data_IF_457476711484
#
_entry.id   IF_457476711484
#
_cell.length_a   1.000
_cell.length_b   1.000
_cell.length_c   1.000
_cell.angle_alpha   90.00
_cell.angle_beta   90.00
_cell.angle_gamma   90.00
#
_symmetry.space_group_name_H-M   'P 1'
#
loop_
_entity.id
_entity.type
_entity.pdbx_description
1 polymer ?
#
# COMPACT_ATOMS: atom_id res chain seq x y z
N UNK A 1 10.90 -12.54 -10.99
CA UNK A 1 11.16 -11.88 -11.72
C UNK A 1 11.37 -10.37 -11.14
N UNK A 2 10.52 -9.80 -9.54
CA UNK A 2 10.76 -8.43 -9.18
C UNK A 2 11.57 -8.65 -8.67
N UNK A 3 12.42 -9.38 -8.04
CA UNK A 3 13.79 -9.10 -7.32
C UNK A 3 14.70 -8.65 -8.49
N UNK A 4 15.13 -9.19 -9.65
CA UNK A 4 15.87 -9.39 -10.67
C UNK A 4 15.50 -7.39 -10.66
N UNK A 5 14.42 -7.50 -10.94
CA UNK A 5 14.37 -5.81 -11.80
C UNK A 5 14.63 -4.80 -10.49
N UNK A 6 14.59 -5.16 -9.03
CA UNK A 6 14.96 -4.73 -7.81
C UNK A 6 16.61 -4.39 -8.17
N UNK A 7 16.83 -5.39 -8.29
CA UNK A 7 18.73 -5.27 -7.98
C UNK A 7 18.92 -4.49 -9.99
N UNK A 8 18.14 -5.05 -10.33
CA UNK A 8 18.98 -4.35 -11.75
C UNK A 8 18.63 -2.82 -11.72
N UNK A 9 17.67 -2.13 -11.21
CA UNK A 9 16.89 -0.68 -11.30
C UNK A 9 18.00 0.07 -10.23
N UNK A 10 18.46 -0.80 -8.99
CA UNK A 10 19.18 -0.56 -7.72
C UNK A 10 20.85 -0.10 -8.38
N UNK A 11 21.37 -1.12 -8.84
CA UNK A 11 22.87 -1.80 -8.86
C UNK A 11 23.42 -1.59 -10.80
N UNK A 12 22.43 -1.60 -11.13
CA UNK A 12 22.71 -1.71 -12.57
C UNK A 12 23.37 -2.93 -13.84
N UNK A 13 23.07 -3.72 -13.14
CA UNK A 13 23.87 -5.33 -13.05
C UNK A 13 23.50 -6.10 -12.44
N UNK A 14 22.76 -7.64 -12.84
CA UNK A 14 22.83 -8.85 -11.93
C UNK A 14 22.38 -9.79 -12.78
N UNK A 15 23.05 -10.67 -12.00
CA UNK A 15 23.03 -12.77 -12.27
C UNK A 15 22.42 -13.00 -11.78
N UNK A 16 21.41 -13.87 -12.26
CA UNK A 16 20.01 -14.35 -10.97
C UNK A 16 19.85 -15.43 -11.77
N UNK A 17 19.82 -17.12 -10.60
CA UNK A 17 19.08 -17.96 -11.03
C UNK A 17 17.43 -18.30 -9.87
N UNK A 18 16.54 -18.24 -10.77
CA UNK A 18 15.62 -18.62 -10.25
C UNK A 18 14.86 -20.15 -11.02
N UNK A 19 14.08 -20.45 -9.92
CA UNK A 19 13.40 -21.94 -9.93
C UNK A 19 12.89 -21.86 -11.60
N UNK A 20 12.38 -21.11 -12.36
CA UNK A 20 12.03 -21.43 -13.88
C UNK A 20 12.50 -20.57 -15.19
N UNK A 21 13.64 -19.48 -14.35
CA UNK A 21 14.18 -18.95 -15.65
C UNK A 21 15.84 -18.25 -14.66
N UNK A 22 16.53 -18.25 -16.15
CA UNK A 22 18.14 -17.65 -14.80
C UNK A 22 18.25 -16.52 -16.24
N UNK A 23 19.12 -15.66 -15.71
CA UNK A 23 19.63 -13.94 -16.07
C UNK A 23 21.06 -14.10 -15.85
N UNK A 24 21.76 -14.47 -17.20
CA UNK A 24 23.12 -14.48 -16.98
C UNK A 24 23.64 -13.03 -17.76
N UNK A 25 24.42 -12.29 -16.41
CA UNK A 25 25.08 -10.80 -17.12
C UNK A 25 24.07 -9.32 -18.05
N UNK A 26 22.95 -9.58 -17.37
CA UNK A 26 21.86 -8.26 -17.49
C UNK A 26 22.30 -7.31 -17.00
N UNK A 27 22.90 -5.89 -18.02
CA UNK A 27 23.01 -4.94 -17.20
C UNK A 27 22.74 -3.80 -17.98
N UNK A 28 22.80 -2.36 -17.73
CA UNK A 28 22.37 -1.18 -18.37
C UNK A 28 23.33 -0.33 -18.16
N UNK A 29 23.87 0.26 -19.58
CA UNK A 29 25.06 1.20 -19.60
C UNK A 29 24.39 2.80 -19.15
N UNK A 30 23.11 2.98 -19.10
CA UNK A 30 22.87 4.10 -18.58
C UNK A 30 22.64 3.83 -16.71
N UNK A 31 22.91 4.01 -16.09
CA UNK A 31 23.49 4.23 -14.40
C UNK A 31 22.03 4.78 -14.19
N UNK A 32 20.76 4.39 -13.06
CA UNK A 32 19.56 4.98 -12.36
C UNK A 32 20.45 5.91 -11.81
N UNK A 33 20.33 7.33 -12.34
CA UNK A 33 20.08 8.67 -12.04
C UNK A 33 19.50 9.04 -10.90
N UNK A 34 18.09 8.21 -10.44
CA UNK A 34 16.87 8.69 -10.35
C UNK A 34 17.05 7.72 -8.95
N UNK A 35 16.93 8.36 -7.73
CA UNK A 35 16.76 7.30 -6.27
C UNK A 35 16.18 6.10 -6.29
N UNK A 36 16.27 5.15 -5.77
CA UNK A 36 15.76 3.79 -5.55
C UNK A 36 14.31 4.22 -5.82
N UNK A 37 13.76 3.72 -6.79
CA UNK A 37 11.75 4.18 -6.61
C UNK A 37 11.82 2.60 -6.28
N UNK A 38 10.74 2.07 -5.32
CA UNK A 38 10.30 0.74 -5.23
C UNK A 38 9.08 0.54 -6.50
N UNK A 39 9.75 -0.41 -6.98
CA UNK A 39 9.13 -1.21 -8.06
C UNK A 39 8.41 -2.08 -7.22
N UNK A 40 6.90 -2.05 -6.76
CA UNK A 40 6.47 -2.84 -6.73
C UNK A 40 4.90 -2.55 -6.72
N UNK A 41 4.53 -3.60 -7.72
CA UNK A 41 3.28 -4.49 -8.46
C UNK A 41 1.89 -3.02 -7.81
N UNK A 42 1.11 -3.03 -9.23
CA UNK A 42 0.40 -1.77 -9.43
C UNK A 42 -1.45 -2.34 -8.32
N UNK A 43 -1.82 -0.99 -8.21
CA UNK A 43 -3.24 -1.02 -7.25
C UNK A 43 -2.87 -0.75 -5.85
N UNK A 44 -2.15 -0.13 -5.08
CA UNK A 44 -2.10 0.89 -4.30
C UNK A 44 -2.03 2.35 -4.56
N UNK A 45 -3.08 2.70 -3.73
CA UNK A 45 -3.13 4.30 -4.47
C UNK A 45 -2.14 5.02 -3.51
N UNK A 46 -0.99 5.38 -4.11
CA UNK A 46 -0.36 6.87 -3.85
C UNK A 46 1.42 5.86 -3.06
N UNK A 47 2.17 7.15 -3.07
CA UNK A 47 3.66 6.90 -2.85
C UNK A 47 4.25 5.99 -1.45
N UNK A 48 3.52 6.60 -0.53
CA UNK A 48 3.27 5.89 0.78
C UNK A 48 3.25 4.10 0.97
N UNK A 49 1.83 4.39 0.23
CA UNK A 49 1.51 2.73 0.26
C UNK A 49 2.15 1.68 -0.53
N UNK A 50 3.19 2.23 -1.64
CA UNK A 50 4.29 1.40 -1.80
C UNK A 50 4.94 1.07 -1.71
N UNK A 51 5.46 2.17 -0.61
CA UNK A 51 7.09 1.81 0.57
C UNK A 51 6.27 1.04 1.80
N UNK A 52 5.31 1.31 2.23
CA UNK A 52 4.65 0.00 3.39
C UNK A 52 4.97 -1.05 3.11
N UNK A 53 4.23 -1.46 1.95
CA UNK A 53 3.78 -2.31 1.02
C UNK A 53 5.50 -2.95 0.71
N UNK A 54 6.49 -2.25 0.56
CA UNK A 54 8.11 -2.77 0.40
C UNK A 54 8.71 -3.26 1.38
N UNK A 55 8.21 -2.43 2.91
CA UNK A 55 8.84 -2.94 3.72
C UNK A 55 8.35 -4.36 3.93
N UNK A 56 6.97 -4.57 4.02
CA UNK A 56 6.38 -5.71 4.63
C UNK A 56 6.89 -7.01 3.39
N UNK A 57 7.36 -6.53 2.47
CA UNK A 57 7.72 -7.66 1.42
C UNK A 57 9.06 -8.30 2.25
N UNK A 58 9.87 -7.53 2.96
CA UNK A 58 11.19 -7.61 3.56
C UNK A 58 10.78 -9.03 4.84
N UNK A 59 9.46 -9.05 5.30
CA UNK A 59 8.98 -10.25 5.71
C UNK A 59 8.64 -10.95 5.44
N UNK A 60 8.66 -11.37 3.90
CA UNK A 60 8.01 -11.95 3.31
C UNK A 60 6.34 -11.88 2.78
N UNK A 61 6.03 -10.80 2.84
CA UNK A 61 4.81 -10.70 2.71
C UNK A 61 4.82 -10.49 1.05
N UNK A 62 4.28 -11.05 0.23
CA UNK A 62 3.58 -10.88 -1.16
C UNK A 62 2.70 -10.14 -1.48
N UNK A 63 2.42 -9.35 -2.45
CA UNK A 63 1.18 -9.14 -3.08
C UNK A 63 0.24 -9.68 -2.86
N UNK A 64 -0.04 -10.87 -2.76
CA UNK A 64 -1.30 -11.68 -2.47
C UNK A 64 -1.51 -11.88 -1.76
N UNK A 65 -0.80 -11.13 -0.45
CA UNK A 65 -1.30 -11.19 0.92
C UNK A 65 -2.05 -10.06 1.35
N UNK A 66 -1.38 -8.85 0.44
CA UNK A 66 -1.70 -7.08 0.78
C UNK A 66 -3.20 -7.21 -0.11
N UNK A 67 -3.98 -8.12 -0.46
CA UNK A 67 -4.90 -8.12 -1.44
C UNK A 67 -5.92 -7.89 -0.53
N UNK A 68 -6.10 -9.00 0.97
CA UNK A 68 -6.76 -8.44 2.37
C UNK A 68 -6.83 -7.43 2.37
N UNK A 69 -6.14 -7.00 2.96
CA UNK A 69 -5.52 -5.24 3.41
C UNK A 69 -6.10 -4.29 2.48
N UNK A 70 -5.49 -4.22 1.49
CA UNK A 70 -6.12 -3.33 0.84
C UNK A 70 -8.20 -3.52 0.42
N UNK A 71 -8.61 -4.97 0.75
CA UNK A 71 -9.86 -4.95 0.44
C UNK A 71 -10.92 -4.92 1.69
N UNK A 72 -10.11 -4.56 2.75
CA UNK A 72 -10.86 -3.81 3.80
C UNK A 72 -10.57 -2.22 3.99
N UNK A 73 -9.59 -2.15 3.31
CA UNK A 73 -9.21 -0.46 3.62
C UNK A 73 -10.49 0.13 2.42
N UNK A 74 -10.61 -0.58 1.33
CA UNK A 74 -11.49 -0.18 0.26
C UNK A 74 -13.29 -0.16 0.86
N UNK A 75 -13.40 -1.57 1.78
CA UNK A 75 -15.05 -1.18 2.53
C UNK A 75 -14.50 -0.44 3.53
N UNK A 76 -13.76 -0.16 4.43
CA UNK A 76 -14.05 1.07 5.27
C UNK A 76 -13.49 2.29 4.69
N UNK A 77 -13.49 2.26 3.85
CA UNK A 77 -13.72 3.88 2.73
C UNK A 77 -14.83 3.58 2.24
N UNK A 78 -15.80 2.70 2.03
CA UNK A 78 -17.27 2.51 1.56
C UNK A 78 -17.80 3.03 2.52
N UNK A 79 -17.47 2.55 3.83
CA UNK A 79 -19.07 3.57 4.82
C UNK A 79 -18.62 4.71 5.06
N UNK A 80 -17.43 5.65 4.84
CA UNK A 80 -17.47 7.20 5.11
C UNK A 80 -18.33 7.13 3.61
N UNK A 81 -17.99 6.84 2.64
CA UNK A 81 -18.73 7.07 1.42
C UNK A 81 -19.96 7.13 1.49
N UNK A 82 -20.79 6.20 2.57
CA UNK A 82 -22.03 6.04 2.19
C UNK A 82 -22.98 7.41 3.27
N UNK A 83 -21.82 7.36 4.77
CA UNK A 83 -22.39 8.57 5.53
C UNK A 83 -22.43 10.01 4.99
N UNK A 84 -21.07 10.13 3.95
CA UNK A 84 -20.84 11.47 3.43
C UNK A 84 -21.60 11.90 1.88
N UNK A 85 -22.27 10.52 1.64
CA UNK A 85 -22.92 10.91 0.32
C UNK A 85 -24.06 11.79 0.25
N UNK A 86 -24.93 11.46 1.46
CA UNK A 86 -26.44 12.71 1.48
C UNK A 86 -25.70 13.88 1.48
N UNK A 87 -24.98 13.93 2.06
CA UNK A 87 -24.18 15.72 2.59
C UNK A 87 -23.99 15.92 1.11
N UNK A 88 -23.09 14.88 0.31
CA UNK A 88 -22.36 15.66 -1.24
C UNK A 88 -23.75 16.04 -1.80
N UNK A 89 -24.95 15.77 -1.96
CA UNK A 89 -26.22 15.83 -2.49
C UNK A 89 -26.55 17.11 -2.32
N UNK A 90 -26.53 17.69 -1.38
CA UNK A 90 -26.48 19.24 -0.90
C UNK A 90 -25.82 20.03 -1.90
N UNK A 91 -26.67 21.30 -2.48
CA UNK A 91 -26.07 22.48 -3.22
C UNK A 91 -25.46 23.29 -2.26
N UNK A 92 -23.92 23.76 -2.57
CA UNK A 92 -23.06 24.93 -2.03
C UNK A 92 -22.19 23.99 -1.40
N UNK A 93 -20.71 25.18 -1.60
CA UNK A 93 -19.36 25.41 -0.72
C UNK A 93 -19.13 24.80 -0.03
N UNK A 94 -20.34 25.24 1.20
CA UNK A 94 -20.09 25.09 2.95
C UNK A 94 -20.79 23.64 3.08
N UNK A 95 -21.97 22.56 2.09
CA UNK A 95 -21.99 21.27 2.27
C UNK A 95 -20.89 20.55 1.97
N UNK A 96 -20.08 20.98 1.35
CA UNK A 96 -18.54 20.22 0.92
C UNK A 96 -17.86 20.03 1.67
N UNK A 97 -17.87 21.20 2.18
CA UNK A 97 -16.94 21.80 3.54
C UNK A 97 -17.06 20.88 4.17
N UNK A 98 -18.39 20.90 4.91
CA UNK A 98 -18.98 19.46 6.31
C UNK A 98 -18.65 18.25 5.58
N UNK A 99 -19.27 17.68 4.46
CA UNK A 99 -18.66 16.55 4.01
C UNK A 99 -17.69 16.33 3.92
N UNK A 100 -16.70 16.85 3.74
CA UNK A 100 -15.16 16.72 3.99
C UNK A 100 -14.52 16.33 5.33
N UNK A 101 -15.06 17.47 6.38
CA UNK A 101 -14.47 17.84 7.64
C UNK A 101 -15.37 16.44 8.66
N UNK A 102 -16.74 15.83 8.13
CA UNK A 102 -17.15 14.70 8.39
C UNK A 102 -16.45 13.15 7.98
N UNK A 103 -16.14 13.57 6.62
CA UNK A 103 -14.92 12.55 6.25
C UNK A 103 -13.86 11.97 6.85
N UNK A 104 -13.07 13.31 6.84
CA UNK A 104 -11.63 13.07 7.95
C UNK A 104 -11.70 12.35 9.40
N UNK A 105 -13.07 13.40 9.60
CA UNK A 105 -13.16 12.84 11.50
C UNK A 105 -13.42 11.09 11.81
N UNK A 106 -14.63 10.77 10.48
CA UNK A 106 -15.00 9.20 10.54
C UNK A 106 -14.06 8.41 9.85
N UNK A 107 -12.87 8.98 8.87
CA UNK A 107 -11.60 8.23 8.58
C UNK A 107 -10.65 8.04 9.79
N UNK A 108 -10.24 9.19 10.09
CA UNK A 108 -9.55 8.99 11.54
C UNK A 108 -9.93 7.93 12.74
N UNK A 109 -11.22 7.95 12.95
CA UNK A 109 -12.07 7.01 13.97
C UNK A 109 -11.62 5.76 13.84
N UNK A 110 -11.87 5.17 12.17
CA UNK A 110 -12.29 4.15 12.11
C UNK A 110 -10.90 3.46 11.77
N UNK A 111 -9.10 4.13 11.34
CA UNK A 111 -7.99 3.87 11.79
C UNK A 111 -7.88 3.39 12.72
N UNK A 112 -7.81 4.35 13.89
CA UNK A 112 -7.97 3.83 15.15
C UNK A 112 -8.55 2.93 15.61
N UNK A 113 -9.99 2.76 15.00
CA UNK A 113 -10.67 1.35 15.78
C UNK A 113 -9.80 -0.05 15.23
N UNK A 114 -9.66 0.12 13.55
CA UNK A 114 -9.07 -0.77 13.06
C UNK A 114 -7.22 -1.60 13.97
N UNK A 115 -6.37 -0.52 14.05
CA UNK A 115 -5.32 -0.33 15.10
C UNK A 115 -5.73 -0.96 16.17
N UNK A 116 -6.54 -0.58 17.17
CA UNK A 116 -7.11 -1.12 18.51
C UNK A 116 -7.57 -2.51 18.74
N UNK A 117 -8.23 -3.27 17.20
CA UNK A 117 -8.40 -4.35 17.33
C UNK A 117 -7.23 -5.71 16.89
N UNK A 118 -6.65 -5.02 15.78
CA UNK A 118 -5.09 -5.41 15.31
C UNK A 118 -4.82 -5.85 16.51
N UNK A 119 -3.99 -4.56 17.69
CA UNK A 119 -3.71 -5.21 18.44
C UNK A 119 -4.08 -5.77 19.60
N UNK A 120 -5.34 -5.86 19.88
CA UNK A 120 -6.28 -7.09 20.53
C UNK A 120 -5.67 -8.17 20.19
N UNK A 121 -6.00 -8.42 18.95
CA UNK A 121 -6.07 -9.64 18.23
C UNK A 121 -4.02 -10.23 18.45
N UNK A 122 -3.36 -9.18 17.93
CA UNK A 122 -1.80 -9.86 18.62
C UNK A 122 -1.97 -10.14 20.05
N UNK A 123 -2.75 -8.94 20.93
CA UNK A 123 -1.87 -9.72 22.07
C UNK A 123 -2.52 -10.94 22.82
N UNK A 124 -3.41 -11.72 21.98
CA UNK A 124 -3.96 -12.80 22.16
C UNK A 124 -3.76 -13.91 21.21
N UNK A 125 -2.68 -13.62 20.49
CA UNK A 125 -1.29 -14.79 20.00
C UNK A 125 -0.07 -14.98 20.41
N UNK A 126 -0.18 -13.83 21.61
CA UNK A 126 1.14 -14.01 22.97
C UNK A 126 1.99 -13.40 22.10
N UNK A 127 2.08 -12.39 21.07
CA UNK A 127 3.05 -11.62 20.61
C UNK A 127 3.31 -10.16 21.26
N UNK A 128 3.75 -10.04 21.94
CA UNK A 128 4.23 -8.66 23.04
C UNK A 128 4.73 -7.47 22.38
#
# INVERSE_FOLDING_TARGET
AIHVMRTFLADGAITFEGDFFRYNGLYTFARPVQEPFPIKMGAMKGPRSFQTAGELAEYGLEPRHLRTIRGAAERESGLVEQVVAPMLRQRGAEARGRAGETARDIGRLTVRLHSALVEARLRQIGVR
#
